data_IF_847457126181
#
_entry.id   IF_847457126181
#
_cell.length_a   1.000
_cell.length_b   1.000
_cell.length_c   1.000
_cell.angle_alpha   90.00
_cell.angle_beta   90.00
_cell.angle_gamma   90.00
#
_symmetry.space_group_name_H-M   'P 1'
#
loop_
_entity.id
_entity.type
_entity.pdbx_description
1 polymer ?
#
# COMPACT_ATOMS: atom_id res chain seq x y z
N UNK A 1 10.22 -4.67 30.31
CA UNK A 1 10.11 -3.73 29.13
C UNK A 1 11.39 -3.40 29.35
N UNK A 2 12.33 -2.70 29.11
CA UNK A 2 13.11 -2.05 29.30
C UNK A 2 12.69 -0.54 28.52
N UNK A 3 13.40 0.05 29.55
CA UNK A 3 12.99 1.61 28.75
C UNK A 3 14.15 2.00 27.64
N UNK A 4 13.80 2.70 26.40
CA UNK A 4 15.01 2.79 25.60
C UNK A 4 15.00 4.19 26.41
N UNK A 5 16.66 4.48 26.30
CA UNK A 5 17.07 5.26 26.92
C UNK A 5 16.57 6.73 25.82
N UNK A 6 16.11 7.63 25.72
CA UNK A 6 16.48 8.80 25.13
C UNK A 6 17.41 9.35 24.79
N UNK A 7 17.90 9.07 23.47
CA UNK A 7 19.46 9.49 22.82
C UNK A 7 18.44 11.19 22.81
N UNK A 8 19.30 12.48 23.14
CA UNK A 8 19.05 13.70 22.82
C UNK A 8 19.06 13.76 21.48
N UNK A 9 19.26 12.43 20.54
CA UNK A 9 19.24 12.97 19.05
C UNK A 9 18.31 12.73 18.46
N UNK A 10 17.73 13.28 17.38
CA UNK A 10 16.08 13.27 17.52
C UNK A 10 15.52 12.04 15.98
N UNK A 11 16.30 11.32 16.41
CA UNK A 11 16.20 10.18 15.83
C UNK A 11 15.34 9.20 16.53
N UNK A 12 13.72 9.72 16.26
CA UNK A 12 13.18 8.43 16.47
C UNK A 12 13.26 7.00 16.22
N UNK A 13 13.99 6.38 16.77
CA UNK A 13 13.97 4.68 17.06
C UNK A 13 12.98 4.01 17.11
N UNK A 14 11.55 4.16 16.10
CA UNK A 14 10.23 3.32 16.59
C UNK A 14 10.16 2.24 15.81
N UNK A 15 11.07 1.28 14.99
CA UNK A 15 10.61 -0.03 14.25
C UNK A 15 11.65 -1.13 15.44
N UNK A 16 10.69 -2.42 15.50
CA UNK A 16 11.66 -3.44 15.89
C UNK A 16 13.04 -3.66 15.41
N UNK A 17 12.85 -3.52 13.73
CA UNK A 17 14.25 -3.19 12.69
C UNK A 17 14.08 -2.07 12.82
N UNK A 18 15.11 -1.28 12.45
CA UNK A 18 15.26 0.43 12.39
C UNK A 18 17.02 0.24 11.50
N UNK A 19 17.22 1.42 10.37
CA UNK A 19 18.04 1.84 9.86
C UNK A 19 17.79 3.01 9.38
N UNK A 20 19.19 3.79 10.04
CA UNK A 20 19.48 5.23 9.69
C UNK A 20 19.87 5.26 7.82
N UNK A 21 19.97 4.27 6.98
CA UNK A 21 20.73 4.19 5.77
C UNK A 21 19.43 2.77 5.36
N UNK A 22 19.48 2.32 4.01
CA UNK A 22 18.91 1.40 3.17
C UNK A 22 19.06 0.04 4.39
N UNK A 23 17.90 -0.65 3.90
CA UNK A 23 17.87 -1.97 4.30
C UNK A 23 17.73 -2.82 3.17
N UNK A 24 18.45 -3.76 2.87
CA UNK A 24 18.22 -5.07 1.99
C UNK A 24 17.52 -6.07 2.45
N UNK A 25 16.51 -6.73 2.04
CA UNK A 25 16.42 -8.01 2.85
C UNK A 25 16.58 -9.06 1.11
N UNK A 26 16.92 -9.94 1.23
CA UNK A 26 16.96 -11.31 -0.14
C UNK A 26 17.27 -12.76 0.69
N UNK A 27 17.20 -13.40 -0.07
CA UNK A 27 17.80 -14.52 0.46
C UNK A 27 16.05 -15.40 0.14
N UNK A 28 16.50 -16.46 1.03
CA UNK A 28 15.03 -17.67 1.18
C UNK A 28 14.61 -18.02 2.52
N UNK A 29 15.42 -17.10 3.38
CA UNK A 29 14.82 -17.65 4.96
C UNK A 29 13.97 -16.68 5.74
N UNK A 30 12.88 -16.96 6.68
CA UNK A 30 12.01 -16.52 7.10
C UNK A 30 12.50 -15.63 8.40
N UNK A 31 11.90 -14.45 8.05
CA UNK A 31 12.05 -13.13 9.38
C UNK A 31 10.07 -13.20 9.92
N UNK A 32 10.48 -13.02 10.97
CA UNK A 32 9.31 -13.27 11.96
C UNK A 32 9.69 -11.65 13.09
N UNK A 33 8.90 -10.51 12.89
CA UNK A 33 8.56 -9.55 13.30
C UNK A 33 6.99 -9.21 14.09
N UNK A 34 7.93 -8.59 15.35
CA UNK A 34 6.71 -8.46 16.13
C UNK A 34 7.08 -7.03 16.89
N UNK A 35 6.33 -5.79 17.11
CA UNK A 35 6.32 -4.80 17.72
C UNK A 35 5.16 -3.91 17.60
N UNK A 36 4.82 -4.59 19.59
CA UNK A 36 3.33 -4.00 20.11
C UNK A 36 3.40 -2.34 20.63
N UNK A 37 4.16 -1.78 19.98
CA UNK A 37 4.05 -0.08 20.34
C UNK A 37 4.32 0.44 19.31
N UNK A 38 5.24 -0.20 17.96
CA UNK A 38 5.41 1.11 17.28
C UNK A 38 5.11 0.04 16.09
N UNK A 39 6.38 0.53 14.71
CA UNK A 39 6.01 -0.05 13.38
C UNK A 39 7.21 -1.43 13.49
N UNK A 40 6.86 -2.08 12.67
CA UNK A 40 7.34 -3.35 12.34
C UNK A 40 9.06 -2.74 12.02
N UNK A 41 9.54 -3.07 11.01
CA UNK A 41 10.69 -2.61 9.99
C UNK A 41 10.75 -1.02 9.19
N UNK A 42 11.40 -0.03 9.85
CA UNK A 42 11.78 0.97 9.40
C UNK A 42 13.40 1.78 8.89
N UNK A 43 13.86 2.56 7.88
CA UNK A 43 14.62 2.54 7.16
C UNK A 43 14.41 4.18 7.03
N UNK A 44 15.21 5.26 7.40
CA UNK A 44 15.27 6.23 7.32
C UNK A 44 15.71 6.65 5.61
N UNK A 45 15.74 5.92 4.51
CA UNK A 45 16.47 5.53 2.95
C UNK A 45 15.69 4.54 2.79
N UNK A 46 16.37 4.12 1.27
CA UNK A 46 15.32 3.12 0.72
C UNK A 46 15.61 1.78 1.99
N UNK A 47 13.72 0.85 1.67
CA UNK A 47 13.98 -0.04 1.91
C UNK A 47 13.42 -0.91 0.88
N UNK A 48 14.39 -2.17 1.04
CA UNK A 48 14.41 -3.18 -0.92
C UNK A 48 13.90 -4.81 -0.12
N UNK A 49 13.20 -5.53 -0.91
CA UNK A 49 12.87 -6.51 -0.47
C UNK A 49 12.92 -7.38 -1.69
N UNK A 50 14.23 -8.55 -2.17
CA UNK A 50 13.98 -9.38 -3.16
C UNK A 50 13.76 -10.66 -3.21
N UNK A 51 13.37 -11.16 -2.25
CA UNK A 51 12.96 -12.27 -2.15
C UNK A 51 12.98 -12.76 -0.28
N UNK A 52 12.43 -14.05 0.23
CA UNK A 52 12.38 -14.26 1.39
C UNK A 52 10.82 -14.47 1.93
N UNK A 53 10.55 -15.11 3.16
CA UNK A 53 9.58 -14.95 3.78
C UNK A 53 9.24 -13.95 4.90
N UNK A 54 8.36 -13.09 5.19
CA UNK A 54 8.57 -12.15 6.30
C UNK A 54 6.68 -12.23 6.71
N UNK A 55 7.26 -12.41 8.25
CA UNK A 55 5.57 -12.46 9.17
C UNK A 55 5.79 -10.94 10.16
N UNK A 56 5.12 -9.77 9.74
CA UNK A 56 5.20 -8.80 10.24
C UNK A 56 3.87 -8.49 10.91
N UNK A 57 3.97 -8.17 12.29
CA UNK A 57 3.03 -7.17 13.53
C UNK A 57 3.21 -6.76 14.13
N UNK A 58 2.83 -5.41 13.63
CA UNK A 58 3.18 -4.22 14.19
C UNK A 58 1.78 -3.29 14.69
N UNK A 59 1.94 -2.23 15.87
CA UNK A 59 0.87 -2.11 16.36
C UNK A 59 0.90 -0.26 15.25
N UNK A 60 1.96 -0.03 14.57
CA UNK A 60 2.00 0.99 13.55
C UNK A 60 2.18 0.48 12.37
N UNK A 61 3.07 1.22 11.26
CA UNK A 61 3.53 0.60 10.45
C UNK A 61 4.02 -0.55 10.26
N UNK A 62 3.86 -1.22 9.55
CA UNK A 62 4.46 -2.80 8.91
C UNK A 62 5.55 -2.99 8.22
N UNK A 63 5.90 -2.01 7.37
CA UNK A 63 7.17 -1.79 6.64
C UNK A 63 7.45 -0.16 5.94
N UNK A 64 8.38 0.29 6.40
CA UNK A 64 8.83 1.74 6.33
C UNK A 64 9.37 1.89 5.63
N UNK A 65 9.74 2.19 4.89
CA UNK A 65 10.61 3.47 4.24
C UNK A 65 10.86 4.82 4.02
N UNK A 66 11.76 5.55 4.25
CA UNK A 66 11.73 7.07 3.88
C UNK A 66 11.08 7.50 1.93
N UNK A 67 13.02 6.97 1.69
CA UNK A 67 13.15 7.77 0.36
C UNK A 67 12.21 6.71 -0.53
N UNK A 68 12.03 5.22 -0.63
CA UNK A 68 11.26 4.45 -0.90
C UNK A 68 11.41 3.17 -0.26
N UNK A 69 9.97 2.79 -0.90
CA UNK A 69 9.75 0.44 -0.26
C UNK A 69 9.67 0.00 -2.14
N UNK A 70 10.72 -0.81 -1.83
CA UNK A 70 10.82 -1.61 -3.48
C UNK A 70 10.91 -2.94 -3.12
N UNK A 71 9.87 -3.77 -4.34
CA UNK A 71 9.49 -5.40 -3.59
C UNK A 71 9.85 -5.88 -4.73
N UNK A 72 10.63 -6.92 -5.03
CA UNK A 72 11.00 -7.48 -6.46
C UNK A 72 10.78 -8.81 -6.64
N UNK A 73 9.82 -9.18 -4.87
CA UNK A 73 9.72 -10.92 -4.70
C UNK A 73 9.81 -10.89 -3.49
N UNK A 74 9.54 -12.43 -3.06
CA UNK A 74 9.00 -12.61 -1.60
C UNK A 74 8.18 -13.10 -0.80
N UNK A 75 7.30 -13.75 -0.01
CA UNK A 75 5.87 -13.76 0.64
C UNK A 75 6.13 -12.99 1.59
N UNK A 76 5.69 -11.94 1.66
CA UNK A 76 5.20 -10.94 2.61
C UNK A 76 3.55 -10.49 3.61
N UNK A 77 3.77 -11.03 4.78
CA UNK A 77 2.37 -11.31 5.50
C UNK A 77 2.22 -9.90 6.53
N UNK A 78 1.46 -8.95 6.26
CA UNK A 78 1.46 -7.57 7.01
C UNK A 78 0.15 -8.02 7.96
N UNK A 79 0.31 -7.94 9.43
CA UNK A 79 -0.77 -7.36 10.28
C UNK A 79 -0.40 -5.99 10.89
N UNK A 80 -0.96 -4.82 10.44
CA UNK A 80 -0.59 -2.91 11.27
C UNK A 80 -1.67 -2.79 11.30
N UNK A 81 -1.34 -2.11 12.44
CA UNK A 81 -2.56 -1.19 12.88
C UNK A 81 -2.60 0.47 12.33
N UNK A 82 -1.96 0.70 11.67
CA UNK A 82 -1.77 1.85 10.72
C UNK A 82 -1.20 1.25 9.24
N UNK A 83 -0.67 1.93 8.63
CA UNK A 83 0.13 1.44 7.17
C UNK A 83 0.28 0.22 7.02
N UNK A 84 -0.12 -0.48 6.18
CA UNK A 84 0.93 -1.94 5.95
C UNK A 84 2.22 -1.65 5.45
N UNK A 85 2.10 -1.15 4.41
CA UNK A 85 3.83 -0.26 3.67
C UNK A 85 3.36 0.91 3.59
N UNK A 86 4.59 1.76 3.92
CA UNK A 86 4.41 3.04 3.90
C UNK A 86 5.99 3.70 3.51
N UNK A 87 5.93 5.11 2.48
CA UNK A 87 6.55 5.48 1.94
C UNK A 87 6.29 7.18 2.11
N UNK A 88 7.13 7.72 2.87
CA UNK A 88 7.19 9.55 2.98
C UNK A 88 7.94 10.15 3.05
N UNK A 89 8.41 10.72 1.95
CA UNK A 89 9.55 12.24 1.98
C UNK A 89 8.74 12.79 1.14
N UNK A 90 8.59 14.19 2.25
CA UNK A 90 8.10 15.44 1.66
C UNK A 90 9.06 16.36 1.43
N UNK A 91 10.63 16.32 1.45
CA UNK A 91 11.50 16.78 1.26
C UNK A 91 12.02 16.99 -0.14
N UNK A 92 11.93 15.86 -0.88
CA UNK A 92 12.03 15.60 -2.19
C UNK A 92 11.08 15.09 -3.13
N UNK A 93 10.79 15.75 -3.95
CA UNK A 93 9.57 15.22 -4.92
C UNK A 93 9.82 13.75 -5.41
N UNK A 94 11.17 13.25 -5.84
CA UNK A 94 11.51 12.07 -6.52
C UNK A 94 11.30 11.12 -5.64
N UNK A 95 11.54 11.34 -3.87
CA UNK A 95 11.43 10.19 -3.11
C UNK A 95 9.78 9.74 -2.50
N UNK A 96 9.84 9.07 -1.71
CA UNK A 96 8.53 8.63 -0.83
C UNK A 96 7.69 8.05 -1.75
N UNK A 97 8.30 7.03 -2.56
CA UNK A 97 7.62 6.46 -3.58
C UNK A 97 7.62 4.20 -3.07
N UNK A 98 6.36 4.07 -3.33
CA UNK A 98 6.49 2.58 -3.76
C UNK A 98 6.51 1.82 -5.31
N UNK A 99 7.29 0.92 -5.13
CA UNK A 99 7.60 0.22 -6.14
C UNK A 99 7.59 -1.44 -6.07
N UNK A 100 6.42 -2.14 -6.59
CA UNK A 100 6.40 -3.49 -6.56
C UNK A 100 6.60 -4.06 -8.49
N UNK A 101 7.49 -5.25 -8.34
CA UNK A 101 7.29 -5.95 -9.44
C UNK A 101 7.37 -7.23 -9.60
N UNK A 102 7.12 -7.68 -8.06
CA UNK A 102 6.79 -9.15 -7.96
C UNK A 102 6.76 -9.76 -6.58
N UNK A 103 6.41 -11.21 -5.93
CA UNK A 103 6.02 -11.41 -5.16
C UNK A 103 4.57 -11.72 -4.67
N UNK A 104 4.21 -12.21 -3.11
CA UNK A 104 2.99 -12.19 -2.55
C UNK A 104 2.71 -11.41 -1.50
N UNK A 105 1.83 -10.58 -1.47
CA UNK A 105 1.90 -9.44 -0.34
C UNK A 105 0.48 -9.82 0.03
N UNK A 106 0.55 -10.06 1.13
CA UNK A 106 -1.08 -10.34 2.23
C UNK A 106 -0.87 -9.28 2.91
N UNK A 107 -1.45 -8.24 3.15
CA UNK A 107 -1.91 -7.12 4.00
C UNK A 107 -3.04 -6.83 4.66
N UNK A 108 -3.07 -6.93 6.28
CA UNK A 108 -4.36 -6.42 7.10
C UNK A 108 -3.99 -5.16 7.49
N UNK A 109 -4.18 -4.31 6.92
CA UNK A 109 -4.10 -2.88 7.84
C UNK A 109 -4.92 -2.05 8.60
N UNK A 110 -5.20 -1.61 9.42
CA UNK A 110 -5.74 -0.23 10.38
C UNK A 110 -6.57 0.81 9.79
N UNK A 111 -5.28 1.23 8.66
CA UNK A 111 -5.11 2.08 7.84
C UNK A 111 -5.38 1.81 6.33
N UNK A 112 -4.01 2.51 5.53
CA UNK A 112 -3.86 1.98 4.13
C UNK A 112 -2.95 0.49 3.93
N UNK A 113 -3.29 -0.47 3.10
CA UNK A 113 -2.44 -1.18 2.96
C UNK A 113 -1.12 -0.69 2.22
N UNK A 114 -1.28 0.18 1.14
CA UNK A 114 0.09 0.88 0.88
C UNK A 114 -0.46 2.56 1.11
N UNK A 115 0.91 3.42 1.39
CA UNK A 115 0.56 4.45 1.52
C UNK A 115 2.11 5.80 1.01
N UNK A 116 1.88 6.24 0.02
CA UNK A 116 2.85 6.72 -0.67
C UNK A 116 2.78 8.38 -0.65
N UNK A 117 3.52 9.15 -0.39
CA UNK A 117 3.48 10.28 -0.88
C UNK A 117 3.84 10.80 -2.21
N UNK A 118 4.79 10.16 -2.60
CA UNK A 118 5.27 10.25 -4.12
C UNK A 118 4.09 8.81 -5.26
N UNK A 119 4.89 8.51 -5.73
CA UNK A 119 4.07 7.57 -6.70
C UNK A 119 4.35 5.65 -6.61
N UNK A 120 2.87 5.12 -6.57
CA UNK A 120 2.91 3.73 -6.62
C UNK A 120 2.87 3.40 -8.49
N UNK A 121 4.34 2.42 -8.42
CA UNK A 121 4.04 1.66 -9.82
C UNK A 121 4.32 0.09 -9.35
N UNK A 122 3.21 -0.82 -9.79
CA UNK A 122 2.89 -2.33 -9.57
C UNK A 122 3.02 -3.01 -11.20
N UNK A 123 4.36 -3.59 -11.26
CA UNK A 123 4.55 -3.95 -12.53
C UNK A 123 3.58 -5.72 -12.25
N UNK A 124 4.03 -6.15 -11.32
CA UNK A 124 3.34 -7.70 -11.19
C UNK A 124 3.64 -8.02 -9.99
N UNK A 125 2.84 -9.71 -9.44
CA UNK A 125 2.83 -9.92 -7.76
C UNK A 125 1.07 -10.32 -7.59
N UNK A 126 1.08 -11.58 -6.70
CA UNK A 126 0.07 -11.52 -5.78
C UNK A 126 -0.07 -10.51 -4.65
N UNK A 127 -1.44 -9.85 -4.71
CA UNK A 127 -1.92 -8.72 -3.79
C UNK A 127 -3.23 -9.66 -2.86
N UNK A 128 -3.38 -9.52 -1.80
CA UNK A 128 -4.30 -9.47 -0.74
C UNK A 128 -4.44 -8.90 -0.05
N UNK A 129 -5.50 -7.56 -0.15
CA UNK A 129 -5.27 -6.77 0.70
C UNK A 129 -6.59 -6.26 1.39
N UNK A 130 -6.88 -6.03 2.91
CA UNK A 130 -7.35 -5.59 3.77
C UNK A 130 -7.12 -4.60 4.81
N UNK A 131 -8.26 -3.29 4.37
CA UNK A 131 -8.12 -1.88 5.12
C UNK A 131 -9.24 -1.80 5.80
N UNK A 132 -8.71 -0.77 7.01
CA UNK A 132 -9.78 -0.80 7.85
C UNK A 132 -10.70 -1.73 8.08
N UNK A 133 -10.63 -2.79 8.23
CA UNK A 133 -11.52 -3.87 8.30
C UNK A 133 -12.30 -3.93 7.11
N UNK A 134 -12.34 -3.67 5.89
CA UNK A 134 -12.75 -4.00 4.47
C UNK A 134 -14.27 -3.17 4.46
N UNK A 135 -14.89 -3.43 3.21
CA UNK A 135 -16.02 -3.20 2.62
C UNK A 135 -17.56 -3.17 3.11
N UNK A 136 -17.42 -4.04 4.60
CA UNK A 136 -18.62 -4.43 5.08
C UNK A 136 -18.71 -3.85 6.24
N UNK A 137 -17.66 -2.86 6.74
CA UNK A 137 -17.34 -2.05 8.12
C UNK A 137 -17.93 -1.01 7.33
N UNK A 138 -18.62 -0.14 8.78
CA UNK A 138 -19.06 1.53 8.85
C UNK A 138 -18.05 2.12 8.81
N UNK A 139 -17.86 3.33 8.39
CA UNK A 139 -17.16 4.83 8.87
C UNK A 139 -18.00 5.28 10.18
N UNK A 140 -17.43 5.23 11.30
CA UNK A 140 -18.40 6.00 12.04
C UNK A 140 -17.82 7.10 12.53
N UNK A 141 -18.86 8.24 12.26
CA UNK A 141 -18.20 9.86 12.19
C UNK A 141 -17.51 10.14 11.29
N UNK A 142 -16.85 11.37 11.25
CA UNK A 142 -16.81 12.74 9.85
C UNK A 142 -15.26 12.02 10.45
N UNK A 143 -14.82 10.73 10.14
CA UNK A 143 -13.24 10.81 9.55
C UNK A 143 -12.05 10.95 9.51
N UNK A 144 -11.33 11.92 9.13
CA UNK A 144 -10.44 12.55 8.33
C UNK A 144 -9.02 11.38 7.88
N UNK A 145 -9.97 10.11 8.83
CA UNK A 145 -8.68 8.54 8.37
C UNK A 145 -8.60 8.49 7.25
N UNK A 146 -7.54 7.65 6.77
CA UNK A 146 -8.11 6.62 5.09
C UNK A 146 -7.67 5.60 5.74
N UNK A 147 -8.62 4.81 4.99
CA UNK A 147 -8.28 3.36 4.88
C UNK A 147 -8.77 2.50 3.59
N UNK A 148 -7.19 3.02 2.77
CA UNK A 148 -7.21 2.57 1.32
C UNK A 148 -6.79 1.42 1.14
N UNK A 149 -6.79 0.84 0.01
CA UNK A 149 -5.93 -0.39 -0.15
C UNK A 149 -4.55 0.30 -1.13
N UNK A 150 -4.48 1.04 -1.85
CA UNK A 150 -3.38 1.55 -2.21
C UNK A 150 -3.77 3.18 -2.55
N UNK A 151 -3.08 3.62 -1.82
CA UNK A 151 -2.76 5.57 -1.61
C UNK A 151 -1.46 5.91 -2.43
N UNK A 152 -1.32 6.66 -3.21
CA UNK A 152 -0.48 7.89 -3.56
C UNK A 152 -0.54 9.17 -3.80
N UNK A 153 0.01 10.21 -3.38
CA UNK A 153 -0.03 11.63 -3.37
C UNK A 153 0.22 11.94 -5.28
N UNK A 154 1.06 11.02 -5.40
CA UNK A 154 1.51 11.26 -7.10
C UNK A 154 0.93 9.86 -8.14
N UNK A 155 1.42 9.81 -8.98
CA UNK A 155 1.18 8.80 -9.97
C UNK A 155 0.90 7.37 -9.71
N UNK A 156 -0.16 7.09 -9.59
CA UNK A 156 -0.55 5.07 -9.69
C UNK A 156 -0.61 4.94 -10.86
N UNK A 157 0.59 3.61 -11.05
CA UNK A 157 0.33 2.83 -12.64
C UNK A 157 0.23 1.49 -11.87
N UNK A 158 -0.55 0.48 -12.57
CA UNK A 158 -1.02 -1.23 -12.67
C UNK A 158 -0.85 -1.64 -14.01
N UNK A 159 0.56 -2.23 -14.32
CA UNK A 159 1.11 -2.68 -15.33
C UNK A 159 0.70 -4.47 -15.35
N UNK A 160 0.17 -4.83 -14.40
CA UNK A 160 0.02 -6.45 -14.08
C UNK A 160 -0.09 -6.71 -12.65
N UNK A 161 -0.38 -8.08 -12.31
CA UNK A 161 -0.40 -8.64 -11.23
C UNK A 161 -2.06 -8.66 -10.98
N UNK A 162 -2.11 -9.68 -9.75
CA UNK A 162 -3.46 -10.19 -9.32
C UNK A 162 -3.73 -9.53 -7.93
N UNK A 163 -4.86 -9.30 -7.84
CA UNK A 163 -5.18 -8.66 -6.66
C UNK A 163 -6.91 -9.16 -5.88
N UNK A 164 -6.48 -8.87 -4.96
CA UNK A 164 -7.62 -9.40 -4.27
C UNK A 164 -7.87 -7.56 -3.00
N UNK A 165 -8.78 -6.95 -3.12
CA UNK A 165 -9.07 -5.69 -2.31
C UNK A 165 -10.25 -5.82 -1.95
N UNK A 166 -9.79 -5.38 -0.51
CA UNK A 166 -11.19 -5.34 0.77
C UNK A 166 -11.11 -4.40 1.49
N UNK A 167 -11.73 -2.91 0.95
CA UNK A 167 -11.63 -2.02 1.83
C UNK A 167 -12.78 -1.11 2.39
N UNK A 168 -12.78 -0.15 3.17
CA UNK A 168 -13.56 0.59 3.85
C UNK A 168 -13.50 1.97 3.21
N UNK A 169 -12.37 2.23 2.76
CA UNK A 169 -12.20 3.34 1.80
C UNK A 169 -11.84 3.08 0.54
N UNK A 170 -11.58 3.91 -0.22
CA UNK A 170 -10.97 3.88 -1.57
C UNK A 170 -10.49 2.07 -2.10
N UNK A 171 -10.76 1.55 -3.11
CA UNK A 171 -9.44 0.70 -3.23
C UNK A 171 -8.43 1.03 -3.79
N UNK A 172 -8.31 1.57 -4.81
CA UNK A 172 -7.10 2.69 -5.47
C UNK A 172 -7.31 4.00 -5.42
N UNK A 173 -6.47 4.51 -5.18
CA UNK A 173 -6.51 6.15 -5.01
C UNK A 173 -5.15 7.10 -5.16
N UNK A 174 -5.26 7.99 -6.09
CA UNK A 174 -4.25 8.66 -6.65
C UNK A 174 -4.59 10.34 -6.04
N UNK A 175 -3.82 11.08 -5.61
CA UNK A 175 -4.14 12.81 -6.06
C UNK A 175 -3.80 12.98 -7.06
N UNK A 176 -3.03 12.73 -8.32
CA UNK A 176 -3.01 12.78 -9.24
C UNK A 176 -3.61 11.99 -10.07
N UNK A 177 -2.55 11.14 -11.20
CA UNK A 177 -3.41 10.83 -12.19
C UNK A 177 -2.91 8.96 -11.84
N UNK A 178 -4.62 7.90 -12.10
CA UNK A 178 -4.33 6.15 -12.15
C UNK A 178 -4.23 5.65 -13.59
N UNK A 179 -3.31 4.73 -13.27
CA UNK A 179 -3.58 3.98 -14.89
C UNK A 179 -3.36 2.60 -14.75
N UNK A 180 -4.19 1.97 -15.33
CA UNK A 180 -4.08 0.74 -15.18
C UNK A 180 -3.73 0.05 -16.27
N UNK A 181 -2.76 -0.75 -16.62
CA UNK A 181 -2.78 -0.87 -18.21
C UNK A 181 -2.89 -2.54 -18.16
N UNK A 182 -2.73 -3.37 -17.20
CA UNK A 182 -2.83 -5.07 -17.07
C UNK A 182 -3.12 -5.39 -16.23
N UNK A 183 -3.56 -6.09 -15.58
CA UNK A 183 -3.42 -7.44 -14.20
C UNK A 183 -4.97 -7.68 -14.03
N UNK A 184 -5.44 -8.74 -13.40
CA UNK A 184 -6.95 -8.73 -12.74
C UNK A 184 -6.73 -8.27 -11.35
N UNK A 185 -7.97 -7.39 -11.67
CA UNK A 185 -8.20 -6.50 -9.90
C UNK A 185 -9.64 -7.03 -9.36
N UNK A 186 -9.71 -8.02 -8.64
CA UNK A 186 -10.92 -8.02 -7.79
C UNK A 186 -11.27 -7.14 -6.85
N UNK A 187 -12.27 -6.61 -6.47
CA UNK A 187 -12.71 -4.92 -5.82
C UNK A 187 -13.87 -5.48 -4.97
N UNK A 188 -13.82 -4.78 -3.53
CA UNK A 188 -15.03 -4.63 -3.06
C UNK A 188 -14.23 -3.69 -1.96
N UNK A 189 -15.13 -2.34 -2.28
CA UNK A 189 -14.57 -1.37 -1.39
C UNK A 189 -15.65 -0.43 -0.11
N UNK A 190 -16.00 0.14 0.58
CA UNK A 190 -17.24 0.68 1.00
C UNK A 190 -17.07 2.07 0.21
N UNK A 191 -16.09 3.01 -0.40
CA UNK A 191 -16.08 3.80 -1.31
C UNK A 191 -15.94 3.51 -2.32
N UNK A 192 -14.64 4.27 -2.93
CA UNK A 192 -14.72 4.01 -4.46
C UNK A 192 -13.61 3.02 -5.23
N UNK A 193 -13.67 2.70 -6.32
CA UNK A 193 -13.24 1.63 -7.06
C UNK A 193 -11.62 2.24 -7.41
N UNK A 194 -12.08 2.81 -8.20
CA UNK A 194 -10.41 3.22 -8.67
C UNK A 194 -10.72 5.11 -8.56
N UNK A 195 -9.92 5.70 -7.89
CA UNK A 195 -10.31 7.19 -7.68
C UNK A 195 -8.90 8.38 -8.13
N UNK A 196 -9.09 9.24 -8.95
CA UNK A 196 -8.25 9.88 -9.56
C UNK A 196 -8.46 11.09 -9.02
N UNK A 197 -7.36 12.18 -8.55
CA UNK A 197 -7.52 13.73 -8.82
C UNK A 197 -7.68 14.37 -9.77
N UNK A 198 -6.91 13.33 -10.80
CA UNK A 198 -7.19 13.82 -12.21
C UNK A 198 -7.77 12.90 -13.30
N UNK A 199 -6.78 11.98 -14.02
CA UNK A 199 -7.61 11.11 -14.73
C UNK A 199 -7.39 9.64 -14.24
N UNK A 200 -8.21 9.16 -14.37
CA UNK A 200 -8.08 7.74 -14.62
C UNK A 200 -8.02 6.86 -16.04
N UNK A 201 -7.14 6.55 -16.31
CA UNK A 201 -6.93 5.48 -17.29
C UNK A 201 -7.33 3.87 -17.13
N UNK A 202 -7.78 3.53 -17.94
CA UNK A 202 -7.73 1.74 -18.33
C UNK A 202 -7.43 1.46 -19.74
N UNK A 203 -6.80 0.73 -19.98
CA UNK A 203 -5.96 0.63 -21.38
C UNK A 203 -5.71 -0.71 -21.22
N UNK A 204 -5.99 -1.67 -20.26
CA UNK A 204 -5.87 -3.12 -20.36
C UNK A 204 -6.24 -3.82 -19.30
N UNK A 205 -6.27 -4.97 -18.76
CA UNK A 205 -6.30 -5.91 -17.51
C UNK A 205 -7.89 -6.35 -17.64
N UNK A 206 -7.88 -7.28 -16.70
CA UNK A 206 -9.43 -7.07 -16.24
C UNK A 206 -9.94 -6.70 -15.12
N UNK A 207 -10.68 -5.99 -14.60
CA UNK A 207 -11.04 -5.22 -13.41
C UNK A 207 -12.53 -6.01 -13.40
N UNK A 208 -12.72 -5.92 -12.26
CA UNK A 208 -14.11 -6.42 -11.52
C UNK A 208 -14.43 -6.00 -10.32
N UNK A 209 -15.37 -4.68 -9.74
CA UNK A 209 -15.36 -4.17 -8.84
C UNK A 209 -16.66 -4.41 -8.46
N UNK A 210 -17.01 -5.62 -7.48
CA UNK A 210 -18.25 -6.12 -7.15
C UNK A 210 -19.15 -5.17 -6.31
N UNK A 211 -18.23 -4.33 -5.32
CA UNK A 211 -19.05 -3.32 -4.28
C UNK A 211 -18.30 -2.21 -4.47
N UNK A 212 -18.65 -0.66 -4.62
CA UNK A 212 -18.19 -0.04 -4.28
C UNK A 212 -19.52 1.52 -4.57
N UNK A 213 -19.26 2.74 -4.39
CA UNK A 213 -19.95 3.79 -4.03
C UNK A 213 -19.85 4.59 -5.78
N UNK A 214 -18.81 4.89 -6.03
CA UNK A 214 -18.38 5.00 -7.23
C UNK A 214 -17.44 3.77 -7.91
N UNK A 215 -17.37 3.39 -9.24
CA UNK A 215 -16.61 2.24 -9.95
C UNK A 215 -15.43 3.02 -10.18
N UNK A 216 -15.46 3.77 -11.29
CA UNK A 216 -14.27 4.65 -11.22
C UNK A 216 -14.47 6.43 -11.58
N UNK A 217 -13.35 6.95 -10.78
CA UNK A 217 -13.51 8.41 -10.94
C UNK A 217 -12.50 9.07 -10.80
N UNK A 218 -12.40 10.32 -11.84
CA UNK A 218 -11.60 11.37 -11.90
C UNK A 218 -11.89 12.47 -12.95
N UNK A 219 -11.52 13.19 -12.76
CA UNK A 219 -11.80 14.69 -13.63
C UNK A 219 -12.16 14.06 -14.84
N UNK A 220 -11.31 12.88 -15.40
CA UNK A 220 -11.32 12.67 -16.47
C UNK A 220 -11.46 10.83 -16.21
N UNK A 221 -12.41 10.49 -17.22
CA UNK A 221 -12.31 8.38 -17.34
C UNK A 221 -12.17 7.95 -18.53
N UNK A 222 -11.19 7.42 -18.77
CA UNK A 222 -11.17 6.76 -19.91
C UNK A 222 -10.72 5.34 -20.19
N UNK A 223 -11.75 4.89 -20.88
CA UNK A 223 -11.19 3.39 -20.31
C UNK A 223 -11.21 2.64 -22.37
N UNK A 224 -9.98 2.52 -22.54
CA UNK A 224 -9.36 2.47 -24.12
C UNK A 224 -9.33 0.21 -24.55
N UNK A 225 -9.16 0.02 -23.20
CA UNK A 225 -8.65 -1.69 -23.35
C UNK A 225 -9.14 -2.21 -22.00
N UNK A 226 -8.72 -3.72 -22.49
CA UNK A 226 -9.51 -4.66 -21.20
C UNK A 226 -10.82 -4.66 -20.68
N UNK A 227 -11.30 -5.20 -19.51
CA UNK A 227 -12.31 -5.43 -19.03
C UNK A 227 -12.89 -4.92 -17.78
N UNK A 228 -13.72 -4.40 -17.67
CA UNK A 228 -14.07 -3.61 -16.84
C UNK A 228 -15.28 -3.93 -16.43
N UNK A 229 -15.77 -4.46 -14.87
CA UNK A 229 -17.06 -5.08 -14.46
C UNK A 229 -17.58 -4.30 -13.24
N UNK A 230 -18.86 -3.31 -13.32
CA UNK A 230 -18.84 -2.51 -11.23
C UNK A 230 -19.91 -3.01 -11.59
N UNK A 231 -20.20 -3.10 -10.34
CA UNK A 231 -21.38 -2.63 -9.48
C UNK A 231 -21.63 -2.12 -8.28
N UNK A 232 -22.15 -0.85 -8.57
CA UNK A 232 -22.27 0.45 -7.62
C UNK A 232 -23.69 -0.05 -6.77
N UNK A 233 -23.29 0.38 -5.53
CA UNK A 233 -24.61 0.06 -4.28
C UNK A 233 -25.04 1.28 -3.50
#
# INVERSE_FOLDING_TARGET
>A
MGEFASSDDATNVDGAIFSKSDITFNGSGTLNVKCESKHGIVTKDDLKITGGTYNITSASQGLSGKDSVRIAGGNITVTSGTDGIHSENTDETEKGYVYISGGTLNITSGKDCIDASGTVEIKDGTFTFKAGGGSSEKTTGDSTESYKGIKADGVLTISGGTFDIDTLDDAIHSSADVTVSGGTLDISTGDDGIHSGNNTVVSGGEINIAKCYEGLEGQTVTVSGGKVTLTSS
#
